data_IF_799522890738
#
_entry.id   IF_799522890738
#
_cell.length_a   1.000
_cell.length_b   1.000
_cell.length_c   1.000
_cell.angle_alpha   90.00
_cell.angle_beta   90.00
_cell.angle_gamma   90.00
#
_symmetry.space_group_name_H-M   'P 1'
#
loop_
_entity.id
_entity.type
_entity.pdbx_description
1 polymer ?
#
# COMPACT_ATOMS: atom_id res chain seq x y z
N UNK A 1 -7.21 6.51 -23.38
CA UNK A 1 -7.00 5.73 -22.18
C UNK A 1 -6.04 5.93 -21.21
N UNK A 2 -5.97 5.64 -19.83
CA UNK A 2 -4.93 5.60 -18.81
C UNK A 2 -4.03 4.19 -19.05
N UNK A 3 -2.74 4.61 -19.17
CA UNK A 3 -2.01 3.44 -19.26
C UNK A 3 -0.93 3.44 -17.92
N UNK A 4 -0.88 2.52 -17.50
CA UNK A 4 -0.13 2.15 -15.92
C UNK A 4 1.26 0.91 -16.79
N UNK A 5 2.90 1.86 -16.74
CA UNK A 5 3.70 0.89 -17.69
C UNK A 5 3.88 0.39 -16.63
N UNK A 6 4.08 0.67 -15.06
CA UNK A 6 5.12 0.72 -14.34
C UNK A 6 4.09 0.24 -12.60
N UNK A 7 4.06 -0.51 -12.00
CA UNK A 7 3.18 -0.64 -10.68
C UNK A 7 4.48 -1.12 -9.72
N UNK A 8 5.00 -0.91 -8.84
CA UNK A 8 6.03 -0.68 -7.84
C UNK A 8 5.23 -1.30 -6.86
N UNK A 9 5.86 -2.37 -6.29
CA UNK A 9 5.30 -2.99 -4.98
C UNK A 9 5.40 -2.55 -3.59
N UNK A 10 5.26 -2.76 -2.56
CA UNK A 10 6.14 -1.58 -1.51
C UNK A 10 5.46 -2.92 -0.52
N UNK A 11 5.99 -3.41 0.61
CA UNK A 11 5.76 -4.06 1.70
C UNK A 11 4.82 -3.12 2.59
N UNK A 12 3.75 -3.52 3.01
CA UNK A 12 3.11 -2.35 3.88
C UNK A 12 3.74 -2.43 5.12
N UNK A 13 4.82 -2.50 5.83
CA UNK A 13 5.22 -3.01 7.18
C UNK A 13 6.74 -2.42 7.14
N UNK A 14 6.88 -2.14 5.72
CA UNK A 14 8.52 -1.54 5.84
C UNK A 14 8.87 -0.08 5.62
N UNK A 15 8.51 0.60 6.34
CA UNK A 15 8.76 2.29 5.88
C UNK A 15 10.11 2.88 5.21
N UNK A 16 11.16 2.01 5.44
CA UNK A 16 11.96 2.66 4.69
C UNK A 16 11.93 2.24 3.26
N UNK A 17 11.16 1.15 2.88
CA UNK A 17 10.97 0.93 1.57
C UNK A 17 9.16 2.28 0.73
N UNK A 18 8.78 2.00 2.06
CA UNK A 18 7.78 3.24 1.97
C UNK A 18 8.72 4.39 1.51
N UNK A 19 9.50 4.95 2.41
CA UNK A 19 9.67 6.33 2.22
C UNK A 19 10.75 6.29 0.76
N UNK A 20 11.49 5.08 0.42
CA UNK A 20 12.18 4.79 -0.96
C UNK A 20 11.26 5.31 -2.23
N UNK A 21 10.10 4.63 -1.99
CA UNK A 21 9.00 4.94 -2.89
C UNK A 21 8.63 5.88 -3.45
N UNK A 22 8.72 7.21 -2.59
CA UNK A 22 8.11 8.52 -2.89
C UNK A 22 9.36 9.27 -3.69
N UNK A 23 10.45 8.27 -3.96
CA UNK A 23 11.47 9.01 -4.79
C UNK A 23 11.75 8.57 -6.17
N UNK A 24 11.07 7.33 -6.24
CA UNK A 24 11.34 6.32 -7.91
C UNK A 24 10.08 6.58 -8.88
N UNK A 25 10.03 6.70 -10.14
CA UNK A 25 9.15 7.28 -10.97
C UNK A 25 8.68 5.54 -11.28
N UNK A 26 7.29 5.88 -10.57
CA UNK A 26 6.20 4.56 -10.83
C UNK A 26 5.09 5.07 -11.64
N UNK A 27 4.87 4.89 -12.61
CA UNK A 27 2.48 5.06 -12.48
C UNK A 27 2.28 4.65 -11.86
N UNK A 28 2.29 3.72 -10.69
CA UNK A 28 1.37 3.35 -9.78
C UNK A 28 2.39 2.36 -8.64
N UNK A 29 1.95 3.11 -7.43
CA UNK A 29 2.78 2.41 -6.27
C UNK A 29 1.69 1.88 -5.28
N UNK A 30 1.99 0.14 -5.04
CA UNK A 30 0.80 -0.76 -5.24
C UNK A 30 1.61 -1.10 -3.12
N UNK A 31 0.97 -0.33 -2.26
CA UNK A 31 1.16 -0.85 -1.15
C UNK A 31 0.60 -2.37 -0.73
N UNK A 32 1.65 -3.21 0.10
CA UNK A 32 0.91 -4.87 0.04
C UNK A 32 0.91 -4.58 1.26
N UNK A 33 -0.38 -5.39 1.86
CA UNK A 33 -1.05 -6.28 2.80
C UNK A 33 -1.07 -7.77 2.79
N UNK A 34 -0.55 -8.35 1.73
CA UNK A 34 -1.33 -9.56 1.41
C UNK A 34 0.47 -10.67 2.06
N UNK A 35 1.02 -10.97 1.07
CA UNK A 35 2.04 -12.10 0.92
C UNK A 35 3.37 -11.26 1.51
N UNK A 36 3.40 -10.28 0.95
CA UNK A 36 5.25 -9.79 1.41
C UNK A 36 4.70 -9.48 2.99
N UNK A 37 3.89 -9.34 3.68
CA UNK A 37 3.66 -9.01 5.62
C UNK A 37 3.37 -10.23 6.21
N UNK A 38 4.15 -10.39 6.89
CA UNK A 38 3.80 -11.43 7.85
C UNK A 38 2.49 -10.62 8.97
N UNK A 39 1.85 -12.28 9.53
CA UNK A 39 0.55 -12.45 10.03
C UNK A 39 0.85 -11.22 11.30
N UNK A 40 1.94 -11.33 11.98
CA UNK A 40 1.87 -10.80 13.12
C UNK A 40 2.10 -8.67 12.77
N UNK A 41 2.24 -8.65 11.52
CA UNK A 41 2.67 -7.30 11.12
C UNK A 41 1.77 -6.47 10.53
N UNK A 42 0.37 -7.35 9.81
CA UNK A 42 -0.50 -6.46 9.23
C UNK A 42 -1.19 -5.41 10.28
N UNK A 43 -1.61 -5.41 11.64
CA UNK A 43 -1.87 -4.72 11.78
C UNK A 43 -0.98 -3.28 11.98
N UNK A 44 0.28 -3.41 11.80
CA UNK A 44 1.41 -2.34 11.96
C UNK A 44 0.92 -1.53 10.15
N UNK A 45 1.07 -2.74 9.21
CA UNK A 45 1.27 -2.68 7.81
C UNK A 45 0.06 -1.62 7.33
N UNK A 46 -1.13 -1.73 8.36
CA UNK A 46 -2.23 -1.34 7.92
C UNK A 46 -2.22 0.46 8.38
N UNK A 47 -1.90 0.85 9.66
CA UNK A 47 -1.52 2.03 10.17
C UNK A 47 -0.10 2.76 9.16
N UNK A 48 0.90 2.20 8.81
CA UNK A 48 1.98 2.96 8.08
C UNK A 48 1.53 3.58 7.09
N UNK A 49 0.41 2.45 5.99
CA UNK A 49 0.13 2.43 4.40
C UNK A 49 -1.26 3.76 4.91
N UNK A 50 -1.58 3.48 5.69
CA UNK A 50 -3.18 4.83 5.60
C UNK A 50 -2.37 6.37 5.79
N UNK A 51 -0.95 6.27 7.20
CA UNK A 51 -0.61 7.24 7.43
C UNK A 51 1.00 8.03 6.23
N UNK A 52 0.69 6.88 5.17
CA UNK A 52 1.81 7.17 4.14
C UNK A 52 1.24 7.73 3.00
N UNK A 53 -0.08 7.46 2.58
CA UNK A 53 -1.01 7.15 1.46
C UNK A 53 -1.33 8.76 0.84
N UNK A 54 -1.00 9.98 1.86
CA UNK A 54 -1.38 10.92 1.21
C UNK A 54 -0.16 11.70 0.71
N UNK A 55 1.31 11.07 1.35
CA UNK A 55 2.53 11.43 0.83
C UNK A 55 2.81 11.11 0.00
N UNK A 56 2.48 9.86 -0.70
CA UNK A 56 2.75 9.48 -1.80
C UNK A 56 1.95 9.43 -3.61
N UNK A 57 0.58 9.77 -2.68
CA UNK A 57 -0.17 10.82 -3.76
C UNK A 57 0.20 12.22 -4.54
N UNK A 58 1.38 13.30 -3.69
CA UNK A 58 1.66 14.11 -3.26
C UNK A 58 2.93 13.95 -4.86
N UNK A 59 3.12 12.77 -5.14
CA UNK A 59 4.40 12.45 -5.82
C UNK A 59 4.20 12.30 -7.63
N UNK A 60 2.41 12.33 -7.26
CA UNK A 60 1.77 11.93 -8.72
C UNK A 60 1.57 10.44 -9.17
N UNK A 61 2.32 9.80 -8.53
CA UNK A 61 2.30 8.21 -8.50
C UNK A 61 0.56 8.33 -8.20
N UNK A 62 -0.20 6.71 -8.94
CA UNK A 62 -1.20 6.44 -8.24
C UNK A 62 -1.03 5.46 -7.41
N UNK A 63 -1.63 5.77 -6.25
CA UNK A 63 -1.54 5.02 -4.93
C UNK A 63 -3.09 3.86 -4.93
N UNK A 64 -1.91 2.83 -5.00
CA UNK A 64 -2.91 1.43 -5.15
C UNK A 64 -3.03 0.27 -3.10
N UNK A 65 -3.58 -0.15 -3.20
CA UNK A 65 -3.24 -1.06 -1.99
C UNK A 65 -3.92 -2.44 -2.28
N UNK A 66 -2.90 -3.38 -2.10
CA UNK A 66 -3.10 -5.30 -2.30
C UNK A 66 -3.70 -5.31 -0.78
N UNK A 67 -4.70 -5.82 -0.31
CA UNK A 67 -5.21 -5.92 0.60
C UNK A 67 -5.44 -7.90 0.67
N UNK A 68 -5.37 -8.37 1.93
CA UNK A 68 -5.79 -9.59 1.72
C UNK A 68 -6.60 -10.10 1.32
N UNK A 69 -6.53 -11.27 0.48
CA UNK A 69 -7.93 -12.10 0.54
C UNK A 69 -8.77 -12.57 0.89
N UNK A 70 -10.00 -12.22 0.59
CA UNK A 70 -11.56 -12.76 1.20
C UNK A 70 -11.53 -14.00 2.29
N UNK A 71 -10.89 -14.92 1.95
CA UNK A 71 -11.08 -16.02 2.62
C UNK A 71 -10.34 -15.87 4.13
N UNK A 72 -9.61 -14.96 4.27
CA UNK A 72 -8.10 -14.67 5.55
C UNK A 72 -8.93 -14.16 6.46
N UNK A 73 -10.85 -13.11 6.65
CA UNK A 73 -11.07 -12.80 7.53
C UNK A 73 -10.48 -11.45 7.68
N UNK A 74 -9.34 -11.04 7.40
CA UNK A 74 -8.62 -9.62 7.50
C UNK A 74 -9.12 -8.73 6.43
N UNK A 75 -10.11 -8.85 5.03
CA UNK A 75 -10.22 -7.68 4.34
C UNK A 75 -10.87 -6.75 4.81
N UNK A 76 -11.85 -6.83 5.88
CA UNK A 76 -12.66 -5.68 6.26
C UNK A 76 -12.04 -4.69 6.76
N UNK A 77 -10.51 -5.07 7.93
CA UNK A 77 -9.82 -4.39 9.21
C UNK A 77 -8.75 -3.51 7.70
N UNK A 78 -8.45 -4.49 6.61
CA UNK A 78 -7.94 -3.83 5.71
C UNK A 78 -8.56 -2.73 4.96
N UNK A 79 -9.67 -2.87 4.40
CA UNK A 79 -10.25 -1.68 3.83
C UNK A 79 -10.71 -0.61 4.97
N UNK A 80 -10.97 -0.72 6.23
CA UNK A 80 -11.71 0.05 6.97
C UNK A 80 -10.51 1.11 7.59
N UNK A 81 -8.83 0.36 7.35
CA UNK A 81 -8.04 0.98 7.86
C UNK A 81 -7.68 2.17 6.25
N UNK A 82 -7.73 1.71 5.23
CA UNK A 82 -6.69 2.36 4.15
C UNK A 82 -7.85 3.27 3.16
N UNK A 83 -8.90 3.06 3.35
CA UNK A 83 -10.50 3.89 2.77
C UNK A 83 -10.55 4.75 3.79
N UNK A 84 -10.18 5.47 3.02
CA UNK A 84 -10.52 7.49 3.99
C UNK A 84 -11.38 8.52 3.09
N UNK A 85 -12.07 9.13 3.87
CA UNK A 85 -13.28 10.65 3.19
C UNK A 85 -12.33 11.50 2.50
#
# INVERSE_FOLDING_TARGET
MMVLRSALFVPGNNMRMITKATTLSADAIVFDLEDAVPLPDKETARIMIRDSIALVKSTGSYVFVRINALTTGLTAEDLKSVVMD
#
